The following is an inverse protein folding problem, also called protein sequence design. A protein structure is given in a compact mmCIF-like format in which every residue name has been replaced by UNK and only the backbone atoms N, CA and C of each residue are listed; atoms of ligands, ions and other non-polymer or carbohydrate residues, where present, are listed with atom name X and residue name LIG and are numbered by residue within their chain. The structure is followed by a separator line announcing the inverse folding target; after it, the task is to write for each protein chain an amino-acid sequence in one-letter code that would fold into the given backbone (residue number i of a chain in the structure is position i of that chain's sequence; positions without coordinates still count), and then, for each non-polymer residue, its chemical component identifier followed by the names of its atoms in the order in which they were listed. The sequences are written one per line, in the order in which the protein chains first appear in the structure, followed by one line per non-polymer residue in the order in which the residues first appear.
data_IF_719016342453
#
_entry.id   IF_719016342453
#
_cell.length_a   1.000
_cell.length_b   1.000
_cell.length_c   1.000
_cell.angle_alpha   90.00
_cell.angle_beta   90.00
_cell.angle_gamma   90.00
#
_symmetry.space_group_name_H-M   'P 1'
#
loop_
_entity.id
_entity.type
_entity.pdbx_description
1 polymer ?
#
# COMPACT_ATOMS: atom_id res chain seq x y z
N UNK A 1 -1.63 2.24 13.04
CA UNK A 1 -1.59 1.29 11.75
C UNK A 1 -0.48 2.08 11.03
N UNK A 2 -0.56 2.87 10.28
CA UNK A 2 0.43 3.59 9.14
C UNK A 2 2.57 3.49 9.53
N UNK A 3 2.35 3.55 10.47
CA UNK A 3 4.32 3.32 10.98
C UNK A 3 4.48 1.66 11.11
N UNK A 4 3.23 0.23 11.14
CA UNK A 4 3.88 -0.90 11.25
C UNK A 4 3.77 -1.50 9.77
N UNK A 5 2.58 -0.61 8.59
CA UNK A 5 2.79 -1.16 7.41
C UNK A 5 3.88 0.08 6.67
N UNK A 6 4.22 0.84 7.01
CA UNK A 6 5.62 1.70 6.81
C UNK A 6 6.87 0.65 7.00
N UNK A 7 6.81 0.20 7.97
CA UNK A 7 8.11 -1.02 8.36
C UNK A 7 8.17 -2.24 7.58
N UNK A 8 6.68 -3.01 7.08
CA UNK A 8 6.52 -4.13 6.74
C UNK A 8 6.99 -3.15 5.21
N UNK A 9 6.29 -2.63 4.72
CA UNK A 9 6.93 -2.30 3.02
C UNK A 9 8.57 -2.46 2.90
N UNK A 10 9.28 -1.45 4.05
CA UNK A 10 10.61 -1.18 3.99
C UNK A 10 11.26 -2.65 4.51
N UNK A 11 10.57 -3.97 5.33
CA UNK A 11 10.79 -5.31 5.27
C UNK A 11 11.26 -5.33 3.69
N UNK A 12 10.00 -5.86 3.20
CA UNK A 12 9.93 -5.90 1.25
C UNK A 12 10.87 -5.41 0.79
N UNK A 13 11.13 -4.11 0.84
CA UNK A 13 12.30 -3.48 0.14
C UNK A 13 13.48 -4.30 0.34
N UNK A 14 13.97 -4.40 1.65
CA UNK A 14 15.09 -4.62 2.37
C UNK A 14 15.43 -6.44 1.08
N UNK A 15 14.18 -7.25 1.31
CA UNK A 15 13.93 -7.99 1.49
C UNK A 15 14.57 -8.68 -0.92
N UNK A 16 13.86 -7.27 -1.47
CA UNK A 16 14.41 -7.20 -2.36
C UNK A 16 16.16 -7.48 -3.12
N UNK A 17 16.98 -7.62 -2.41
CA UNK A 17 18.34 -8.04 -2.37
C UNK A 17 18.05 -9.77 -2.64
N UNK A 18 17.38 -10.31 -2.27
CA UNK A 18 16.92 -11.49 -2.93
C UNK A 18 16.39 -12.00 -4.04
N UNK A 19 16.07 -11.13 -4.81
CA UNK A 19 15.74 -11.16 -6.72
C UNK A 19 16.53 -11.65 -7.08
N UNK A 20 17.99 -11.56 -7.17
CA UNK A 20 19.08 -12.27 -8.37
C UNK A 20 18.74 -13.57 -7.49
N UNK A 21 19.31 -13.95 -6.51
CA UNK A 21 19.35 -15.04 -6.02
C UNK A 21 18.27 -16.33 -5.84
N UNK A 22 16.59 -15.47 -6.55
CA UNK A 22 15.55 -16.22 -6.57
C UNK A 22 15.30 -16.55 -8.04
N UNK A 23 16.11 -15.22 -9.37
CA UNK A 23 15.71 -15.96 -10.52
C UNK A 23 16.90 -17.14 -10.73
N UNK A 24 18.23 -16.82 -10.27
CA UNK A 24 19.00 -17.77 -10.08
C UNK A 24 19.12 -19.33 -9.50
N UNK A 25 17.68 -19.76 -8.54
CA UNK A 25 17.51 -20.74 -8.02
C UNK A 25 17.33 -22.06 -8.58
N UNK A 26 17.81 -22.99 -9.08
CA UNK A 26 17.37 -24.06 -9.32
C UNK A 26 16.55 -25.00 -8.83
N UNK A 27 16.12 -25.01 -7.49
CA UNK A 27 15.33 -25.41 -6.63
C UNK A 27 13.53 -24.75 -6.85
N UNK A 28 13.37 -23.70 -7.07
CA UNK A 28 12.49 -23.02 -7.40
C UNK A 28 11.73 -23.12 -8.43
N UNK A 29 10.15 -23.03 -8.65
CA UNK A 29 9.87 -23.85 -10.30
C UNK A 29 9.30 -22.60 -10.79
N UNK A 30 9.06 -22.19 -11.86
CA UNK A 30 8.92 -21.05 -12.61
C UNK A 30 7.57 -20.17 -11.80
N UNK A 31 6.86 -21.02 -11.18
CA UNK A 31 5.73 -20.29 -11.20
C UNK A 31 5.61 -20.13 -9.88
N UNK A 32 6.38 -20.10 -8.60
CA UNK A 32 7.32 -19.96 -7.36
C UNK A 32 7.88 -18.73 -7.49
N UNK A 33 9.00 -18.63 -8.26
CA UNK A 33 9.41 -17.79 -8.96
C UNK A 33 8.80 -16.76 -9.38
N UNK A 34 7.77 -16.41 -10.35
CA UNK A 34 7.18 -16.07 -10.56
C UNK A 34 6.39 -14.77 -9.48
N UNK A 35 5.75 -15.57 -8.65
CA UNK A 35 5.15 -15.19 -7.27
C UNK A 35 5.88 -14.60 -6.29
N UNK A 36 7.30 -14.50 -6.13
CA UNK A 36 8.39 -14.65 -5.28
C UNK A 36 8.62 -13.02 -6.15
N UNK A 37 9.14 -13.59 -7.25
CA UNK A 37 9.61 -11.73 -7.87
C UNK A 37 8.54 -10.68 -7.74
N UNK A 38 7.47 -11.27 -8.25
CA UNK A 38 6.22 -10.12 -7.84
C UNK A 38 5.86 -9.56 -6.69
N UNK A 39 5.81 -10.57 -5.81
CA UNK A 39 5.80 -10.09 -4.63
C UNK A 39 7.09 -9.05 -4.19
N UNK A 40 8.40 -9.37 -4.41
CA UNK A 40 9.67 -8.79 -4.63
C UNK A 40 9.83 -7.21 -5.09
N UNK A 41 8.71 -6.92 -6.30
CA UNK A 41 9.23 -5.60 -6.99
C UNK A 41 7.99 -4.94 -6.80
N UNK A 42 6.94 -5.64 -6.17
CA UNK A 42 5.62 -5.07 -5.93
C UNK A 42 6.10 -3.80 -5.29
N UNK A 43 6.53 -3.31 -4.42
CA UNK A 43 7.03 -1.90 -3.57
C UNK A 43 7.62 -1.01 -4.30
N UNK A 44 8.54 -1.41 -5.40
CA UNK A 44 9.71 -0.56 -6.36
C UNK A 44 8.83 -0.46 -7.32
N UNK A 45 7.76 -1.30 -7.90
CA UNK A 45 6.45 -0.62 -9.17
C UNK A 45 5.89 0.82 -8.48
N UNK A 46 5.42 0.56 -7.22
CA UNK A 46 4.21 1.46 -6.39
C UNK A 46 5.16 2.55 -6.24
N UNK A 47 6.48 2.43 -6.09
CA UNK A 47 7.67 3.90 -5.53
C UNK A 47 7.31 4.48 -6.76
N UNK A 48 8.02 3.75 -7.76
CA UNK A 48 7.82 4.34 -9.42
C UNK A 48 6.52 5.04 -9.70
N UNK A 49 5.76 4.00 -10.02
CA UNK A 49 4.28 5.06 -10.21
C UNK A 49 3.96 6.24 -9.12
N UNK A 50 4.01 6.21 -8.08
CA UNK A 50 3.97 7.52 -7.26
C UNK A 50 4.77 8.20 -7.67
N UNK A 51 6.18 8.68 -8.03
CA UNK A 51 6.89 9.37 -8.64
C UNK A 51 5.86 10.08 -10.01
N UNK A 52 5.81 9.04 -11.04
CA UNK A 52 5.23 9.47 -12.45
C UNK A 52 4.12 9.78 -11.57
N UNK A 53 2.99 9.60 -10.85
CA UNK A 53 1.96 10.85 -10.91
C UNK A 53 2.42 11.80 -10.29
N UNK A 54 2.96 11.97 -9.53
CA UNK A 54 3.95 13.43 -8.91
C UNK A 54 4.22 14.13 -10.13
N UNK A 55 5.10 13.80 -10.74
CA UNK A 55 5.09 14.85 -12.02
C UNK A 55 4.64 14.54 -12.86
N UNK A 56 3.84 13.65 -13.45
CA UNK A 56 2.31 14.27 -14.17
C UNK A 56 1.61 15.85 -13.81
N UNK A 57 1.19 15.25 -12.22
CA UNK A 57 0.60 15.73 -11.78
C UNK A 57 1.59 18.01 -12.03
N UNK A 58 2.41 17.79 -11.53
CA UNK A 58 3.23 18.99 -11.66
C UNK A 58 3.34 19.51 -13.00
N UNK A 59 3.51 18.86 -13.68
CA UNK A 59 3.29 19.01 -15.57
C UNK A 59 1.80 19.38 -15.94
N UNK A 60 0.94 19.08 -15.51
CA UNK A 60 -0.29 19.12 -15.36
C UNK A 60 -0.52 20.83 -15.19
N UNK A 61 -0.24 21.05 -13.84
CA UNK A 61 -0.34 22.33 -13.07
C UNK A 61 0.62 23.30 -13.72
N UNK A 62 2.11 23.16 -14.48
CA UNK A 62 2.96 24.10 -14.71
C UNK A 62 2.07 24.38 -16.97
N UNK A 63 1.50 23.67 -17.15
CA UNK A 63 0.82 23.65 -18.38
C UNK A 63 -0.21 24.44 -18.08
N UNK A 64 -1.16 24.18 -17.48
CA UNK A 64 -1.87 25.01 -16.81
C UNK A 64 -1.56 26.66 -16.51
N UNK A 65 -0.50 27.12 -15.60
CA UNK A 65 -0.52 28.26 -15.73
C UNK A 65 0.32 28.77 -16.62
N UNK A 66 1.27 28.11 -17.60
CA UNK A 66 1.83 28.63 -18.73
C UNK A 66 1.29 28.77 -20.06
N UNK A 67 0.11 28.06 -20.49
CA UNK A 67 -0.55 28.12 -21.59
C UNK A 67 -2.62 27.62 -21.72
N UNK A 68 -2.50 27.94 -20.52
CA UNK A 68 -4.33 27.52 -19.99
C UNK A 68 -4.73 26.68 -20.10
N UNK A 69 -5.90 26.33 -20.59
CA UNK A 69 -6.64 24.67 -21.02
C UNK A 69 -6.31 24.60 -22.43
N UNK A 70 -5.30 23.67 -22.39
CA UNK A 70 -5.08 23.34 -23.85
C UNK A 70 -5.69 22.38 -24.40
N UNK A 71 -6.08 21.87 -25.72
CA UNK A 71 -6.87 20.30 -26.11
C UNK A 71 -6.48 19.11 -24.91
N UNK A 72 -4.48 19.03 -25.50
CA UNK A 72 -3.99 17.53 -24.57
C UNK A 72 -4.24 18.12 -23.45
N UNK A 73 -4.71 19.35 -22.79
CA UNK A 73 -4.64 18.98 -21.29
C UNK A 73 -6.02 19.07 -21.26
N UNK A 74 -6.79 18.81 -21.67
CA UNK A 74 -8.48 18.89 -21.64
C UNK A 74 -8.48 17.30 -21.82
N UNK A 75 -7.73 16.65 -22.41
CA UNK A 75 -8.01 15.35 -22.66
C UNK A 75 -7.34 14.35 -21.76
N UNK A 76 -6.27 14.76 -21.20
CA UNK A 76 -5.40 14.59 -19.75
C UNK A 76 -6.54 14.91 -18.68
N UNK A 77 -6.89 15.51 -18.90
CA UNK A 77 -8.09 16.16 -17.28
C UNK A 77 -9.20 14.96 -17.54
N UNK A 78 -9.79 14.83 -18.32
CA UNK A 78 -11.20 13.95 -18.61
C UNK A 78 -10.54 12.69 -18.54
N UNK A 79 -9.50 12.22 -18.69
CA UNK A 79 -8.87 10.95 -18.41
C UNK A 79 -8.58 10.44 -17.20
N UNK A 80 -8.15 11.40 -16.67
CA UNK A 80 -8.15 11.74 -14.99
C UNK A 80 -9.03 11.60 -14.03
N UNK A 81 -9.93 12.27 -14.91
CA UNK A 81 -11.69 12.53 -13.99
C UNK A 81 -12.08 10.65 -14.03
N UNK A 82 -11.95 10.31 -15.46
CA UNK A 82 -12.71 9.00 -15.87
C UNK A 82 -12.17 7.91 -14.86
N UNK A 83 -10.69 8.27 -14.70
CA UNK A 83 -9.74 6.90 -13.98
C UNK A 83 -9.72 6.87 -12.31
N UNK A 84 -10.60 8.36 -11.94
CA UNK A 84 -10.37 8.86 -10.66
C UNK A 84 -12.42 8.11 -10.21
N UNK A 85 -12.99 8.67 -11.37
CA UNK A 85 -14.46 7.76 -11.06
C UNK A 85 -14.35 6.50 -11.43
N UNK A 86 -13.34 5.63 -11.99
CA UNK A 86 -13.07 4.20 -11.94
C UNK A 86 -12.58 3.25 -11.09
N UNK A 87 -11.99 4.47 -9.93
CA UNK A 87 -11.55 3.63 -8.81
C UNK A 87 -12.44 3.70 -7.42
N UNK A 88 -13.36 5.02 -7.98
CA UNK A 88 -14.70 5.04 -7.11
C UNK A 88 -15.86 3.59 -6.69
N UNK A 89 -15.80 3.36 -8.52
CA UNK A 89 -17.12 2.38 -9.12
C UNK A 89 -16.08 1.12 -8.21
N UNK A 90 -15.63 0.59 -8.21
CA UNK A 90 -14.58 -0.44 -7.88
C UNK A 90 -14.25 -0.32 -6.68
N UNK A 91 -14.33 0.25 -5.65
CA UNK A 91 -14.50 0.25 -4.17
C UNK A 91 -15.79 0.17 -3.95
N UNK A 92 -17.05 1.19 -4.38
CA UNK A 92 -18.28 1.03 -4.24
C UNK A 92 -18.74 -0.28 -4.47
N UNK A 93 -18.72 -1.19 -5.36
CA UNK A 93 -18.31 -2.79 -5.98
C UNK A 93 -17.90 -3.66 -4.67
N UNK A 94 -16.93 -3.20 -4.41
CA UNK A 94 -16.56 -3.71 -3.44
C UNK A 94 -16.53 -3.96 -2.08
N UNK A 95 -17.70 -2.81 -1.34
CA UNK A 95 -17.82 -2.69 -0.19
C UNK A 95 -19.75 -3.17 -0.61
N UNK A 96 -19.98 -3.14 -1.62
CA UNK A 96 -21.42 -4.63 -1.48
C UNK A 96 -21.27 -5.98 -1.30
N UNK A 97 -19.92 -6.55 -2.19
CA UNK A 97 -19.83 -7.45 -2.44
C UNK A 97 -19.14 -8.32 -0.91
N UNK A 98 -18.46 -7.27 -0.10
CA UNK A 98 -18.02 -7.58 1.70
C UNK A 98 -19.26 -7.81 2.62
N UNK A 99 -19.91 -6.82 2.27
CA UNK A 99 -20.98 -6.57 3.10
C UNK A 99 -22.15 -7.69 2.75
N UNK A 100 -22.84 -8.02 1.43
CA UNK A 100 -23.43 -8.98 1.00
C UNK A 100 -23.07 -10.58 1.70
N UNK A 101 -21.60 -10.94 1.32
CA UNK A 101 -20.78 -12.14 1.99
C UNK A 101 -20.80 -11.87 3.69
N UNK A 102 -21.11 -11.00 4.56
CA UNK A 102 -20.60 -11.00 6.33
C UNK A 102 -22.31 -10.73 6.91
N UNK A 103 -23.25 -9.77 5.83
CA UNK A 103 -24.85 -9.19 6.41
C UNK A 103 -25.91 -10.73 6.37
N UNK A 104 -26.21 -11.66 7.40
CA UNK A 104 -27.58 -11.71 7.39
C UNK A 104 -28.43 -10.23 7.46
N UNK A 105 -28.60 -9.36 7.20
CA UNK A 105 -29.62 -8.11 7.82
C UNK A 105 -29.65 -7.10 6.72
N UNK A 106 -30.46 -6.40 6.42
CA UNK A 106 -30.39 -5.69 5.48
C UNK A 106 -29.54 -4.27 5.25
N UNK A 107 -29.15 -4.38 4.57
CA UNK A 107 -28.08 -3.35 4.39
C UNK A 107 -28.63 -1.94 4.22
N UNK A 108 -28.19 -0.92 4.65
CA UNK A 108 -28.50 0.42 4.66
C UNK A 108 -27.50 1.10 3.69
N UNK A 109 -27.74 1.67 2.47
CA UNK A 109 -27.51 2.05 1.36
C UNK A 109 -25.97 3.42 1.91
N UNK A 110 -26.13 3.68 3.03
CA UNK A 110 -25.44 4.68 3.85
C UNK A 110 -24.08 4.07 4.39
N UNK A 111 -24.42 2.80 5.15
CA UNK A 111 -23.34 2.13 5.34
C UNK A 111 -22.22 1.67 4.51
N UNK A 112 -23.01 1.10 2.87
CA UNK A 112 -21.93 0.83 1.82
C UNK A 112 -21.25 2.54 1.60
N UNK A 113 -22.02 3.48 1.69
CA UNK A 113 -20.90 5.08 0.83
C UNK A 113 -20.12 5.17 2.27
N UNK A 114 -20.49 4.72 3.29
CA UNK A 114 -19.32 4.99 4.44
C UNK A 114 -17.93 3.86 3.94
N UNK A 115 -18.37 2.40 3.64
CA UNK A 115 -17.09 1.79 3.56
C UNK A 115 -16.81 1.79 2.35
N UNK A 116 -17.25 2.40 1.38
CA UNK A 116 -16.64 2.97 -0.08
C UNK A 116 -15.48 3.91 0.27
N UNK A 117 -16.03 5.05 1.02
CA UNK A 117 -15.04 6.24 1.60
C UNK A 117 -13.76 5.93 2.46
N UNK A 118 -14.04 5.13 3.38
CA UNK A 118 -13.08 4.17 4.32
C UNK A 118 -12.06 3.52 3.57
N UNK A 119 -12.54 2.25 2.31
CA UNK A 119 -11.93 2.09 1.97
C UNK A 119 -10.71 3.06 0.71
N UNK A 120 -11.45 3.74 -0.03
CA UNK A 120 -10.35 5.13 -0.21
C UNK A 120 -9.84 5.66 0.38
N UNK A 121 -10.11 6.05 1.61
CA UNK A 121 -9.34 6.56 2.51
C UNK A 121 -8.08 5.73 2.34
N UNK A 122 -8.31 4.65 2.87
CA UNK A 122 -7.70 3.48 3.30
C UNK A 122 -6.42 3.08 2.15
N UNK A 123 -7.01 3.40 0.65
CA UNK A 123 -6.00 3.01 -0.37
C UNK A 123 -5.01 4.33 -0.11
N UNK A 124 -5.61 5.13 -0.55
CA UNK A 124 -4.99 7.11 -0.19
C UNK A 124 -3.82 6.48 0.66
N UNK A 125 -3.85 6.01 1.98
CA UNK A 125 -3.31 6.09 2.85
C UNK A 125 -2.22 5.23 2.25
N UNK A 126 -2.62 3.46 1.82
CA UNK A 126 -1.49 2.76 0.77
C UNK A 126 -0.16 3.39 0.09
N UNK A 127 -1.34 3.76 -0.77
CA UNK A 127 -0.08 4.86 -1.91
C UNK A 127 0.99 5.81 -0.80
N UNK A 128 0.79 6.45 0.00
CA UNK A 128 2.08 7.04 1.26
C UNK A 128 2.74 6.37 1.67
N UNK A 129 2.45 4.69 2.03
CA UNK A 129 3.53 3.84 2.80
C UNK A 129 4.45 3.80 1.95
N UNK A 130 4.85 3.42 0.46
CA UNK A 130 5.71 3.13 0.11
C UNK A 130 6.68 4.03 0.02
N UNK A 131 6.56 5.30 -0.99
CA UNK A 131 7.44 6.14 -0.98
C UNK A 131 8.04 6.67 0.66
N UNK A 132 7.28 6.65 1.73
CA UNK A 132 8.37 6.93 3.14
C UNK A 132 9.03 5.18 3.35
N UNK A 133 8.65 4.34 3.03
CA UNK A 133 9.41 3.05 2.99
C UNK A 133 10.66 3.16 2.49
N UNK A 134 10.64 3.80 1.48
CA UNK A 134 11.50 4.21 0.52
C UNK A 134 12.89 4.68 1.21
N UNK A 135 12.45 6.27 1.35
CA UNK A 135 12.95 7.51 2.15
C UNK A 135 13.81 6.70 3.22
N UNK A 136 13.07 5.96 4.37
CA UNK A 136 13.30 5.51 5.43
C UNK A 136 14.63 4.09 4.86
N UNK A 137 14.52 3.45 3.99
CA UNK A 137 15.45 2.77 3.35
C UNK A 137 16.89 3.61 3.10
N UNK A 138 16.37 4.74 2.08
CA UNK A 138 17.82 5.24 1.66
C UNK A 138 18.21 6.27 2.60
N UNK A 139 17.76 6.56 3.51
CA UNK A 139 18.24 6.85 4.57
C UNK A 139 18.91 6.42 5.73
N UNK A 140 18.57 4.77 5.50
CA UNK A 140 19.63 3.98 6.49
C UNK A 140 18.86 3.70 7.83
N UNK A 141 17.92 4.05 8.04
CA UNK A 141 16.58 3.97 9.15
C UNK A 141 16.72 2.83 9.50
N UNK A 142 17.53 1.80 9.85
CA UNK A 142 17.31 0.51 10.04
C UNK A 142 16.61 0.43 11.18
N UNK A 143 16.56 0.95 12.24
CA UNK A 143 15.36 0.63 13.38
C UNK A 143 14.62 0.10 13.65
N UNK A 144 14.40 -1.43 13.61
CA UNK A 144 13.80 -2.55 13.85
C UNK A 144 12.80 -3.18 14.97
N UNK A 145 13.29 -1.87 15.95
CA UNK A 145 13.10 -1.94 17.61
C UNK A 145 11.28 -2.36 17.81
N UNK A 146 10.77 -3.35 17.80
CA UNK A 146 9.51 -4.04 17.62
C UNK A 146 9.13 -3.53 19.18
N UNK A 147 8.68 -2.04 19.61
CA UNK A 147 9.18 -1.89 20.70
C UNK A 147 10.27 -2.48 21.57
N UNK A 148 10.37 -1.48 22.75
CA UNK A 148 10.83 -1.97 23.50
C UNK A 148 9.80 -3.13 24.03
N UNK A 149 10.55 -4.12 24.36
CA UNK A 149 9.82 -5.35 25.07
C UNK A 149 10.04 -4.59 26.08
N UNK A 150 8.99 -4.06 26.38
CA UNK A 150 8.48 -4.37 27.86
C UNK A 150 8.34 -5.93 28.56
N UNK A 151 9.77 -5.80 29.14
CA UNK A 151 9.91 -7.11 30.07
C UNK A 151 8.63 -7.74 30.50
N UNK A 152 8.24 -8.82 29.94
CA UNK A 152 7.09 -9.39 31.07
C UNK A 152 7.55 -9.19 32.44
N UNK A 153 6.93 -8.61 32.93
CA UNK A 153 7.38 -8.98 34.30
C UNK A 153 7.02 -9.80 35.30
N UNK A 154 7.83 -11.28 34.91
CA UNK A 154 8.27 -12.15 35.61
C UNK A 154 7.18 -12.11 37.22
N UNK A 155 5.72 -12.57 37.32
CA UNK A 155 5.05 -12.89 38.30
C UNK A 155 5.92 -13.48 39.23
N UNK A 156 6.69 -12.70 40.17
CA UNK A 156 7.25 -13.69 40.82
C UNK A 156 7.00 -15.06 42.06
N UNK A 157 5.44 -15.11 42.08
CA UNK A 157 4.36 -16.19 42.44
C UNK A 157 4.27 -17.32 41.92
N UNK A 158 4.80 -17.53 40.81
CA UNK A 158 4.68 -18.95 39.79
C UNK A 158 5.71 -19.87 40.37
N UNK A 159 6.34 -19.63 41.17
CA UNK A 159 7.42 -20.61 41.70
C UNK A 159 7.14 -21.31 43.09
N UNK A 160 6.12 -20.75 43.75
CA UNK A 160 5.30 -21.09 45.20
C UNK A 160 4.80 -22.26 44.96
N UNK A 161 3.87 -23.07 44.00
CA UNK A 161 3.41 -24.43 43.58
C UNK A 161 4.42 -25.27 43.49
N UNK A 162 5.63 -25.78 43.61
CA UNK A 162 6.29 -26.47 43.13
C UNK A 162 7.22 -26.76 44.38
N UNK A 163 6.69 -27.58 45.38
CA UNK A 163 7.65 -28.55 46.69
C UNK A 163 6.29 -29.43 46.78
#
# INVERSE_FOLDING_TARGET
MVKQRVRWAQGNIQSSKYILPTIRSKKLQNKQKFELLMTLLKPWLMGIEYIIVIYTMIMIVNSLILTGITEPLRIVLILFILMSIYIIVVNFVWAILYKKEKSQEKTRVWDVVKDTVNLTKFLLILTQIYPQSAIRYFNSKNDWVKTNRQEESVDPHIDEYKK
#
